data_IF_111218560562
#
_entry.id   IF_111218560562
#
_cell.length_a   1.000
_cell.length_b   1.000
_cell.length_c   1.000
_cell.angle_alpha   90.00
_cell.angle_beta   90.00
_cell.angle_gamma   90.00
#
_symmetry.space_group_name_H-M   'P 1'
#
loop_
_entity.id
_entity.type
_entity.pdbx_description
1 polymer ?
#
# COMPACT_ATOMS: atom_id res chain seq x y z
N UNK A 1 0.81 15.34 19.89
CA UNK A 1 1.68 15.30 18.54
C UNK A 1 2.95 14.90 18.60
N UNK A 2 3.59 14.99 19.29
CA UNK A 2 5.03 13.61 19.06
C UNK A 2 4.91 12.89 18.99
N UNK A 3 3.84 11.91 19.89
CA UNK A 3 3.77 10.28 19.08
C UNK A 3 2.91 10.04 17.95
N UNK A 4 2.51 11.01 17.67
CA UNK A 4 1.90 10.40 16.19
C UNK A 4 3.13 10.95 14.99
N UNK A 5 3.78 12.19 15.51
CA UNK A 5 4.87 12.17 14.51
C UNK A 5 6.11 10.98 13.96
N UNK A 6 6.38 10.86 15.36
CA UNK A 6 6.80 9.44 15.80
C UNK A 6 6.68 8.16 14.69
N UNK A 7 5.51 8.00 14.64
CA UNK A 7 4.75 7.00 13.91
C UNK A 7 4.52 7.46 12.64
N UNK A 8 4.60 8.58 11.92
CA UNK A 8 4.41 8.91 10.40
C UNK A 8 6.01 8.49 10.25
N UNK A 9 7.16 8.97 10.76
CA UNK A 9 8.09 8.91 10.50
C UNK A 9 8.69 7.20 10.25
N UNK A 10 8.25 6.65 11.45
CA UNK A 10 8.13 4.81 10.81
C UNK A 10 7.25 3.98 10.01
N UNK A 11 5.74 4.80 9.34
CA UNK A 11 5.47 4.62 8.52
C UNK A 11 6.04 4.99 7.26
N UNK A 12 6.85 5.98 7.15
CA UNK A 12 7.67 6.80 5.58
C UNK A 12 8.80 5.86 5.54
N UNK A 13 9.66 5.66 6.74
CA UNK A 13 11.13 4.56 6.88
C UNK A 13 10.82 3.25 6.62
N UNK A 14 9.84 2.52 6.68
CA UNK A 14 9.71 0.73 7.19
C UNK A 14 8.44 0.79 6.35
N UNK A 15 7.64 1.30 6.40
CA UNK A 15 6.22 0.21 5.98
C UNK A 15 5.71 0.66 4.63
N UNK A 16 5.99 1.88 4.10
CA UNK A 16 5.68 2.63 3.11
C UNK A 16 6.62 1.80 1.33
N UNK A 17 6.05 0.90 0.54
CA UNK A 17 6.87 -0.22 0.06
C UNK A 17 6.70 0.51 -1.47
N UNK A 18 6.16 1.58 -2.35
CA UNK A 18 6.23 1.90 -3.59
C UNK A 18 6.03 3.08 -3.90
N UNK A 19 6.81 3.51 -5.19
CA UNK A 19 6.41 4.58 -5.35
C UNK A 19 4.34 5.36 -5.45
N UNK A 20 3.81 4.16 -5.25
CA UNK A 20 2.33 4.20 -5.13
C UNK A 20 2.05 4.71 -3.96
N UNK A 21 2.43 4.37 -3.06
CA UNK A 21 2.30 5.48 -1.64
C UNK A 21 1.61 3.97 -0.56
N UNK A 22 1.05 2.95 -1.22
CA UNK A 22 0.80 1.87 -0.25
C UNK A 22 1.14 1.65 0.99
N UNK A 23 0.69 1.90 1.95
CA UNK A 23 0.95 0.86 3.12
C UNK A 23 0.97 -0.11 3.28
N UNK A 24 1.69 -1.03 3.62
CA UNK A 24 2.34 -2.52 3.21
C UNK A 24 2.59 -3.22 4.84
N UNK A 25 2.29 -4.48 4.68
CA UNK A 25 3.02 -5.53 5.74
C UNK A 25 4.59 -5.37 5.83
N UNK A 26 5.43 -5.29 6.78
CA UNK A 26 7.13 -4.96 6.54
C UNK A 26 7.40 -5.97 7.89
N UNK A 27 7.69 -7.19 8.05
CA UNK A 27 8.25 -7.61 9.00
C UNK A 27 9.96 -7.92 8.97
N UNK A 28 10.28 -8.11 10.20
CA UNK A 28 11.54 -8.12 10.34
C UNK A 28 12.49 -9.23 10.57
N UNK A 29 13.37 -9.20 9.35
CA UNK A 29 14.15 -10.30 9.05
C UNK A 29 14.60 -10.89 10.35
N UNK A 30 15.15 -9.85 10.92
CA UNK A 30 15.97 -9.92 12.72
C UNK A 30 14.97 -9.72 13.85
N UNK A 31 14.77 -10.19 14.56
CA UNK A 31 14.07 -9.95 16.18
C UNK A 31 14.55 -8.71 15.98
N UNK A 32 14.01 -7.62 16.89
CA UNK A 32 14.00 -6.33 16.86
C UNK A 32 15.12 -5.16 16.14
N UNK A 33 15.43 -5.37 14.75
CA UNK A 33 16.15 -4.88 14.15
C UNK A 33 15.54 -3.78 13.09
N UNK A 34 14.66 -2.99 13.11
CA UNK A 34 14.08 -2.57 12.34
C UNK A 34 14.81 -1.96 11.17
N UNK A 35 16.04 -1.79 10.98
CA UNK A 35 17.01 -1.67 9.33
C UNK A 35 16.52 -3.19 8.65
N UNK A 36 16.23 -4.29 9.38
CA UNK A 36 15.73 -5.45 8.30
C UNK A 36 14.76 -5.31 7.94
N UNK A 37 13.74 -4.37 8.07
CA UNK A 37 12.44 -4.41 7.44
C UNK A 37 12.69 -4.74 5.76
N UNK A 38 11.35 -5.41 5.56
CA UNK A 38 11.25 -6.36 4.34
C UNK A 38 9.95 -5.87 4.37
N UNK A 39 9.74 -4.74 3.36
CA UNK A 39 7.91 -4.88 2.92
C UNK A 39 7.81 -5.50 2.44
N UNK A 40 6.57 -6.17 2.15
CA UNK A 40 5.66 -7.14 1.49
C UNK A 40 4.50 -6.82 0.53
N UNK A 41 4.09 -7.05 -0.45
CA UNK A 41 3.16 -6.66 -0.92
C UNK A 41 1.95 -8.05 -0.17
N UNK A 42 0.75 -7.53 -0.07
CA UNK A 42 -0.63 -8.12 0.61
C UNK A 42 -1.54 -7.96 0.09
N UNK A 43 -2.30 -9.17 0.23
CA UNK A 43 -3.67 -8.97 -0.49
C UNK A 43 -4.77 -7.74 0.36
N UNK A 44 -4.22 -7.21 1.19
CA UNK A 44 -4.46 -6.26 1.85
C UNK A 44 -4.25 -4.63 2.12
N UNK A 45 -3.11 -4.50 0.74
CA UNK A 45 -2.49 -3.62 0.99
C UNK A 45 -3.86 -1.83 0.84
N UNK A 46 -4.98 -2.29 0.15
CA UNK A 46 -5.96 -1.65 0.12
C UNK A 46 -6.59 -1.43 1.47
N UNK A 47 -6.83 -2.31 2.31
CA UNK A 47 -7.42 -2.02 3.46
C UNK A 47 -6.19 -1.38 4.17
N UNK A 48 -4.92 -1.66 4.51
CA UNK A 48 -4.26 -0.77 5.18
C UNK A 48 -4.22 0.85 4.87
N UNK A 49 -4.34 0.76 3.89
CA UNK A 49 -3.92 2.33 3.10
C UNK A 49 -5.18 3.25 3.32
N UNK A 50 -6.54 2.23 3.31
CA UNK A 50 -7.39 2.83 3.74
C UNK A 50 -7.49 3.54 5.36
N UNK A 51 -7.23 2.52 5.81
CA UNK A 51 -7.32 2.79 7.17
C UNK A 51 -6.70 4.04 7.84
N UNK A 52 -4.78 3.88 7.18
CA UNK A 52 -4.23 5.19 7.02
C UNK A 52 -4.64 6.08 6.95
N UNK A 53 -5.04 6.39 5.20
CA UNK A 53 -6.14 7.76 4.87
C UNK A 53 -7.00 8.16 5.52
N UNK A 54 -8.06 7.51 6.51
CA UNK A 54 -8.90 8.02 7.41
C UNK A 54 -8.30 8.45 8.48
N UNK A 55 -7.34 7.66 8.94
CA UNK A 55 -6.54 8.49 10.03
C UNK A 55 -6.11 9.87 9.76
N UNK A 56 -5.49 10.23 8.20
CA UNK A 56 -5.07 11.04 8.12
C UNK A 56 -6.34 12.21 7.72
N UNK A 57 -7.32 12.15 7.60
CA UNK A 57 -8.21 12.78 7.39
C UNK A 57 -8.64 13.51 8.92
N UNK A 58 -9.18 12.69 9.80
CA UNK A 58 -9.08 13.06 11.20
C UNK A 58 -8.12 13.62 11.40
N UNK A 59 -6.74 13.37 11.33
CA UNK A 59 -5.99 14.66 11.67
C UNK A 59 -5.69 15.79 11.57
N UNK A 60 -6.12 15.50 9.86
CA UNK A 60 -6.60 17.10 9.40
C UNK A 60 -7.69 17.63 10.21
N UNK A 61 -8.79 16.91 10.09
CA UNK A 61 -9.83 17.32 10.31
C UNK A 61 -9.58 17.96 12.32
N UNK A 62 -9.07 17.56 12.59
CA UNK A 62 -8.58 17.75 14.35
C UNK A 62 -7.83 18.86 14.36
N UNK A 63 -6.36 18.79 13.56
CA UNK A 63 -5.25 20.23 14.14
C UNK A 63 -5.16 21.30 12.66
N UNK A 64 -5.80 20.90 11.72
CA UNK A 64 -5.58 21.31 10.19
C UNK A 64 -3.89 21.63 9.67
N UNK A 65 -2.96 20.58 9.84
CA UNK A 65 -1.81 20.64 9.63
C UNK A 65 -2.10 19.92 7.99
N UNK A 66 -1.28 20.85 7.47
CA UNK A 66 -1.42 20.62 5.62
C UNK A 66 -0.39 19.13 5.66
N UNK A 67 0.26 18.85 6.00
CA UNK A 67 0.86 17.72 6.51
C UNK A 67 0.08 16.37 6.14
N UNK A 68 -1.03 16.29 7.32
CA UNK A 68 -2.31 15.50 7.17
C UNK A 68 -3.39 15.52 5.96
N UNK A 69 -3.39 16.28 5.28
CA UNK A 69 -4.08 16.66 4.32
C UNK A 69 -3.00 15.97 3.40
N UNK A 70 -2.15 16.66 2.93
CA UNK A 70 -0.88 15.74 1.95
C UNK A 70 -1.07 14.50 2.07
N UNK A 71 -1.07 13.46 3.05
CA UNK A 71 -0.81 12.26 3.63
C UNK A 71 -2.06 11.68 3.10
N UNK A 72 -3.37 12.27 3.29
CA UNK A 72 -4.66 11.89 3.40
C UNK A 72 -4.62 11.76 1.71
N UNK A 73 -4.43 13.22 0.73
CA UNK A 73 -4.37 12.53 -0.50
C UNK A 73 -3.60 11.61 -1.34
N UNK A 74 -2.55 11.32 -0.77
CA UNK A 74 -2.06 10.47 -1.54
C UNK A 74 -2.44 8.95 -0.93
N UNK A 75 -2.88 8.92 -0.21
CA UNK A 75 -3.46 7.73 0.16
C UNK A 75 -4.68 7.38 -0.61
N UNK A 76 -5.78 8.51 -1.20
CA UNK A 76 -6.52 8.59 -1.77
C UNK A 76 -6.31 8.31 -2.85
N UNK A 77 -5.38 9.10 -3.68
CA UNK A 77 -4.52 8.83 -5.06
C UNK A 77 -4.01 7.35 -4.82
N UNK A 78 -3.32 6.55 -4.13
CA UNK A 78 -3.12 5.12 -4.30
C UNK A 78 -4.33 4.42 -4.21
N UNK A 79 -5.69 4.37 -3.45
CA UNK A 79 -6.35 3.80 -3.78
C UNK A 79 -7.38 3.76 -4.93
N UNK A 80 -7.29 5.22 -5.32
CA UNK A 80 -7.94 5.00 -6.53
C UNK A 80 -7.29 4.54 -7.88
N UNK A 81 -6.11 4.38 -7.59
CA UNK A 81 -5.15 3.81 -8.91
C UNK A 81 -5.64 1.77 -8.47
N UNK A 82 -5.61 1.05 -7.39
CA UNK A 82 -6.32 0.26 -7.77
C UNK A 82 -7.41 -0.05 -8.54
N UNK A 83 -8.50 1.01 -8.17
CA UNK A 83 -9.98 0.83 -9.09
C UNK A 83 -9.11 0.98 -10.42
N UNK A 84 -8.19 2.13 -10.53
CA UNK A 84 -8.10 2.76 -12.25
C UNK A 84 -7.13 1.43 -13.04
N UNK A 85 -6.55 0.96 -12.62
CA UNK A 85 -5.15 0.31 -13.39
C UNK A 85 -5.84 -0.92 -13.97
N UNK A 86 -7.24 -1.92 -13.23
CA UNK A 86 -7.55 -3.17 -14.13
C UNK A 86 -8.95 -2.52 -14.96
N UNK A 87 -8.34 -1.23 -15.71
CA UNK A 87 -9.82 -0.78 -16.60
C UNK A 87 -9.07 -0.26 -17.85
N UNK A 88 -7.72 -0.29 -17.93
CA UNK A 88 -6.77 0.11 -19.13
C UNK A 88 -6.22 -0.86 -19.83
N UNK A 89 -6.96 -1.84 -19.84
CA UNK A 89 -6.36 -3.17 -20.70
C UNK A 89 -7.10 -3.87 -21.79
N UNK A 90 -6.99 -4.28 -22.61
CA UNK A 90 -7.57 -5.02 -23.66
C UNK A 90 -9.04 -6.05 -23.28
N UNK A 91 -8.46 -6.60 -21.93
CA UNK A 91 -9.17 -8.13 -21.16
C UNK A 91 -9.52 -6.65 -19.78
N UNK A 92 -9.71 -6.14 -19.85
CA UNK A 92 -10.23 -4.77 -18.62
C UNK A 92 -11.94 -5.91 -18.09
N UNK A 93 -11.93 -6.20 -16.89
CA UNK A 93 -12.97 -6.51 -15.81
C UNK A 93 -13.91 -5.97 -15.77
N UNK A 94 -14.79 -5.92 -15.64
CA UNK A 94 -16.50 -4.73 -15.01
C UNK A 94 -15.89 -3.70 -14.73
N UNK A 95 -16.59 -2.48 -14.66
CA UNK A 95 -16.65 -1.16 -13.80
C UNK A 95 -16.76 -1.81 -12.32
N UNK A 96 -15.65 -1.03 -11.90
CA UNK A 96 -15.68 -1.25 -10.25
C UNK A 96 -14.81 -2.51 -9.75
N UNK A 97 -14.48 -3.28 -10.47
CA UNK A 97 -13.35 -4.53 -9.91
C UNK A 97 -11.98 -3.77 -9.32
N UNK A 98 -12.08 -4.20 -8.26
CA UNK A 98 -10.12 -3.42 -8.01
C UNK A 98 -9.41 -4.55 -7.97
N UNK A 99 -7.65 -4.07 -8.16
CA UNK A 99 -7.28 -4.71 -8.00
C UNK A 99 -6.68 -4.71 -6.31
N UNK A 100 -6.27 -5.52 -5.33
CA UNK A 100 -5.95 -5.94 -4.48
C UNK A 100 -4.73 -5.23 -4.32
N UNK A 101 -3.41 -5.27 -4.97
CA UNK A 101 -2.28 -4.76 -4.97
C UNK A 101 -1.89 -4.25 -6.32
N UNK A 102 -0.59 -3.51 -6.41
CA UNK A 102 -0.05 -3.17 -7.57
C UNK A 102 1.72 -3.60 -7.65
N UNK A 103 2.31 -3.69 -8.54
CA UNK A 103 3.62 -4.20 -8.91
C UNK A 103 4.16 -3.13 -9.12
N UNK A 104 5.37 -2.55 -9.52
CA UNK A 104 6.07 -2.15 -10.60
C UNK A 104 6.34 -3.20 -11.38
N UNK A 105 6.40 -3.16 -12.93
CA UNK A 105 6.57 -4.43 -13.68
C UNK A 105 8.00 -4.80 -13.50
N UNK A 106 9.17 -4.23 -13.12
CA UNK A 106 9.92 -4.72 -13.27
C UNK A 106 10.69 -5.79 -12.34
N UNK A 107 9.92 -5.71 -11.10
CA UNK A 107 9.59 -6.46 -10.05
C UNK A 107 9.36 -8.14 -10.01
N UNK A 108 10.52 -8.96 -9.87
CA UNK A 108 9.89 -9.99 -10.14
C UNK A 108 8.16 -11.08 -9.90
N UNK A 109 8.24 -11.48 -10.55
CA UNK A 109 6.30 -12.05 -10.64
C UNK A 109 6.34 -12.90 -9.48
N UNK A 110 5.45 -12.26 -8.52
CA UNK A 110 5.38 -13.29 -7.57
C UNK A 110 4.39 -14.36 -7.70
N UNK A 111 3.72 -14.48 -9.18
CA UNK A 111 3.25 -15.71 -9.13
C UNK A 111 4.32 -16.89 -10.29
N UNK A 112 5.36 -16.21 -10.17
CA UNK A 112 6.52 -17.54 -10.85
C UNK A 112 5.92 -18.82 -9.93
N UNK A 113 5.60 -20.00 -10.54
CA UNK A 113 6.15 -21.16 -10.16
C UNK A 113 4.69 -21.49 -9.55
N UNK A 114 3.50 -20.38 -9.02
CA UNK A 114 2.15 -20.53 -8.83
C UNK A 114 0.88 -21.09 -9.98
N UNK A 115 1.37 -20.58 -11.15
CA UNK A 115 0.94 -20.69 -12.33
C UNK A 115 1.12 -22.43 -12.91
N UNK A 116 2.00 -23.34 -12.97
CA UNK A 116 2.93 -24.45 -13.08
C UNK A 116 1.75 -25.55 -12.06
N UNK A 117 1.25 -25.28 -10.59
CA UNK A 117 0.62 -26.35 -10.07
C UNK A 117 -1.32 -26.65 -10.51
N UNK A 118 -1.22 -24.98 -11.54
CA UNK A 118 -2.78 -25.23 -11.54
C UNK A 118 -2.84 -26.14 -13.19
N UNK A 119 -1.49 -26.60 -13.75
CA UNK A 119 -1.73 -27.22 -14.59
C UNK A 119 -1.81 -28.68 -14.76
N UNK A 120 -1.11 -29.17 -13.26
CA UNK A 120 -1.18 -30.48 -12.95
C UNK A 120 -2.61 -31.29 -12.65
N UNK A 121 -3.48 -30.68 -12.07
CA UNK A 121 -5.01 -31.09 -12.12
C UNK A 121 -6.05 -30.59 -13.51
#
# INVERSE_FOLDING_TARGET
>A
AEKAEFYEQEIERYVKRTPYGYVAEAPLRKVADKSTADPQDSDNDGLWTSMYGAGECFAYGATKDPKAKERAKKAFEALRFLQKVTQDCEHAPPKGYVARTIRPVEWPDPNVGRVEGVREE
#
